data_IF_731983149345
#
_entry.id   IF_731983149345
#
_cell.length_a   1.000
_cell.length_b   1.000
_cell.length_c   1.000
_cell.angle_alpha   90.00
_cell.angle_beta   90.00
_cell.angle_gamma   90.00
#
_symmetry.space_group_name_H-M   'P 1'
#
loop_
_entity.id
_entity.type
_entity.pdbx_description
1 polymer ?
#
# COMPACT_ATOMS: atom_id res chain seq x y z
N UNK A 1 -1.33 -52.59 15.88
CA UNK A 1 -1.14 -51.62 15.01
C UNK A 1 -2.38 -50.35 14.65
N UNK A 2 -2.29 -49.04 15.11
CA UNK A 2 -3.56 -48.01 14.84
C UNK A 2 -2.82 -46.87 14.65
N UNK A 3 -2.58 -46.53 13.50
CA UNK A 3 -2.21 -45.29 12.83
C UNK A 3 -2.98 -44.61 12.97
N UNK A 4 -3.22 -43.34 14.15
CA UNK A 4 -3.67 -42.27 14.71
C UNK A 4 -3.13 -41.20 13.43
N UNK A 5 -4.08 -40.97 12.54
CA UNK A 5 -3.90 -39.87 11.69
C UNK A 5 -4.40 -38.29 12.39
N UNK A 6 -3.55 -37.89 12.74
CA UNK A 6 -3.39 -36.67 13.07
C UNK A 6 -3.72 -35.34 11.79
N UNK A 7 -5.08 -35.38 12.17
CA UNK A 7 -5.17 -34.02 10.83
C UNK A 7 -5.21 -32.21 12.00
N UNK A 8 -4.34 -32.27 10.95
CA UNK A 8 -4.04 -30.77 11.40
C UNK A 8 -5.08 -29.32 10.70
N UNK A 9 -5.97 -29.19 11.44
CA UNK A 9 -6.40 -28.01 11.47
C UNK A 9 -6.02 -26.94 11.25
N UNK A 10 -5.80 -26.43 9.84
CA UNK A 10 -4.39 -24.75 9.72
C UNK A 10 -5.72 -24.21 10.22
N UNK A 11 -5.64 -23.25 11.34
CA UNK A 11 -6.23 -21.75 11.67
C UNK A 11 -5.04 -20.99 10.90
N UNK A 12 -6.46 -20.89 9.88
CA UNK A 12 -6.30 -19.16 9.21
C UNK A 12 -5.93 -18.34 9.92
N UNK A 13 -5.18 -17.61 10.50
CA UNK A 13 -5.36 -16.16 11.20
C UNK A 13 -4.93 -15.38 10.31
N UNK A 14 -6.61 -14.96 10.32
CA UNK A 14 -7.05 -13.79 9.34
C UNK A 14 -6.20 -12.29 10.31
N UNK A 15 -5.21 -11.81 10.01
CA UNK A 15 -4.57 -10.69 10.96
C UNK A 15 -5.30 -9.35 10.48
N UNK A 16 -6.54 -8.64 10.89
CA UNK A 16 -6.85 -7.84 10.56
C UNK A 16 -6.50 -6.48 10.96
N UNK A 17 -5.25 -6.28 10.70
CA UNK A 17 -4.92 -4.65 10.76
C UNK A 17 -5.31 -3.13 10.56
N UNK A 18 -6.07 -2.25 11.54
CA UNK A 18 -6.12 -1.04 11.45
C UNK A 18 -4.80 0.06 11.92
N UNK A 19 -4.65 0.58 11.07
CA UNK A 19 -3.13 1.28 11.23
C UNK A 19 -3.29 2.75 10.92
N UNK A 20 -3.67 3.73 11.60
CA UNK A 20 -3.32 4.68 11.48
C UNK A 20 -1.77 5.24 11.27
N UNK A 21 -1.77 5.96 10.17
CA UNK A 21 -0.42 5.91 9.86
C UNK A 21 0.30 7.88 9.87
N UNK A 22 1.55 7.63 10.45
CA UNK A 22 2.06 8.82 11.16
C UNK A 22 3.59 9.50 9.90
N UNK A 23 3.41 10.44 9.59
CA UNK A 23 4.55 11.34 8.91
C UNK A 23 5.05 10.88 7.69
N UNK A 24 5.35 10.37 6.49
CA UNK A 24 5.22 10.37 5.95
C UNK A 24 4.78 10.76 4.12
N UNK A 25 4.42 11.36 2.87
CA UNK A 25 3.37 11.18 2.04
C UNK A 25 3.88 11.44 0.59
N UNK A 26 4.13 12.04 -0.13
CA UNK A 26 5.06 12.45 -0.96
C UNK A 26 6.51 12.63 -1.18
N UNK A 27 6.57 11.28 -2.02
CA UNK A 27 8.24 11.35 -2.32
C UNK A 27 8.97 12.47 -2.74
N UNK A 28 9.62 13.07 -3.12
CA UNK A 28 10.56 14.05 -3.95
C UNK A 28 9.74 13.96 -5.34
N UNK A 29 9.90 13.04 -5.88
CA UNK A 29 9.46 12.69 -7.30
C UNK A 29 7.56 13.07 -7.03
N UNK A 30 6.95 12.82 -6.25
CA UNK A 30 5.51 13.23 -6.27
C UNK A 30 5.56 15.06 -6.16
N UNK A 31 6.04 15.28 -5.37
CA UNK A 31 6.41 16.73 -4.50
C UNK A 31 6.48 17.45 -6.04
N UNK A 32 7.47 17.31 -6.89
CA UNK A 32 7.95 17.81 -8.19
C UNK A 32 6.66 18.04 -9.02
N UNK A 33 5.83 16.60 -9.15
CA UNK A 33 4.77 16.58 -10.10
C UNK A 33 3.82 17.23 -9.53
N UNK A 34 3.52 17.63 -8.17
CA UNK A 34 2.43 18.27 -7.88
C UNK A 34 2.16 19.84 -7.93
N UNK A 35 4.03 20.44 -7.50
CA UNK A 35 4.44 21.92 -7.77
C UNK A 35 4.47 21.76 -9.20
N UNK A 36 4.60 21.52 -10.34
CA UNK A 36 4.72 21.47 -11.58
C UNK A 36 3.38 21.45 -12.31
N UNK A 37 2.25 20.53 -11.79
CA UNK A 37 0.82 20.80 -12.21
C UNK A 37 0.49 22.05 -11.44
N UNK A 38 0.58 22.10 -10.19
CA UNK A 38 -0.21 23.37 -9.26
C UNK A 38 0.34 24.80 -9.74
N UNK A 39 1.65 24.74 -9.93
CA UNK A 39 2.04 26.38 -10.04
C UNK A 39 2.81 26.39 -11.20
N UNK A 40 2.86 25.91 -12.08
CA UNK A 40 3.42 25.54 -13.25
C UNK A 40 2.81 24.99 -14.83
N UNK A 41 1.59 24.57 -14.58
CA UNK A 41 0.85 24.56 -15.73
C UNK A 41 0.99 23.15 -16.29
N UNK A 42 1.97 22.44 -15.85
CA UNK A 42 1.81 21.22 -16.13
C UNK A 42 1.34 20.05 -16.41
N UNK A 43 0.88 19.06 -17.34
CA UNK A 43 0.10 18.10 -16.68
C UNK A 43 0.71 17.09 -15.61
N UNK A 44 -0.29 16.70 -14.59
CA UNK A 44 0.38 16.06 -13.31
C UNK A 44 0.92 14.69 -13.84
N UNK A 45 0.17 13.80 -14.65
CA UNK A 45 0.68 12.98 -15.30
C UNK A 45 0.93 11.53 -14.30
N UNK A 46 -0.34 11.60 -13.50
CA UNK A 46 -0.74 10.16 -12.61
C UNK A 46 -1.06 9.20 -13.55
N UNK A 47 -0.80 7.85 -12.99
CA UNK A 47 -0.98 6.60 -14.16
C UNK A 47 -2.70 6.39 -14.01
N UNK A 48 -2.90 6.08 -14.99
CA UNK A 48 -4.31 5.17 -14.88
C UNK A 48 -4.94 4.25 -13.92
N UNK A 49 -3.47 3.24 -13.37
CA UNK A 49 -3.08 2.26 -12.68
C UNK A 49 -2.34 2.58 -11.64
N UNK A 50 -2.58 2.77 -10.03
CA UNK A 50 -1.18 2.30 -9.34
C UNK A 50 -1.08 1.14 -8.94
N UNK A 51 0.43 1.59 -8.45
CA UNK A 51 0.61 -0.04 -7.88
C UNK A 51 1.28 -0.33 -6.86
N UNK A 52 0.18 -0.78 -5.67
CA UNK A 52 0.77 -0.70 -3.97
C UNK A 52 1.75 -1.79 -4.08
N UNK A 53 2.66 -1.31 -3.47
CA UNK A 53 4.06 -2.22 -3.64
C UNK A 53 4.09 -2.30 -1.34
N UNK A 54 5.16 -2.74 -1.24
CA UNK A 54 5.69 -2.79 -0.02
C UNK A 54 7.11 -2.99 0.00
N UNK A 55 7.59 -2.41 1.12
CA UNK A 55 9.72 -2.45 1.40
C UNK A 55 9.71 -2.69 2.77
N UNK A 56 10.75 -3.43 2.41
CA UNK A 56 11.77 -3.56 4.02
C UNK A 56 12.22 -2.83 4.79
N UNK A 57 12.45 -1.38 3.98
CA UNK A 57 13.01 -0.41 4.54
C UNK A 57 11.78 0.78 5.20
N UNK A 58 12.08 1.36 6.10
CA UNK A 58 11.40 2.80 6.58
C UNK A 58 11.11 3.93 5.19
N UNK A 59 9.90 4.79 4.83
CA UNK A 59 9.89 5.55 4.13
C UNK A 59 11.51 6.66 4.16
N UNK A 60 11.33 6.92 3.11
CA UNK A 60 12.73 8.06 3.09
C UNK A 60 12.05 8.32 1.56
N UNK A 61 12.08 10.32 1.42
CA UNK A 61 11.24 10.97 0.17
C UNK A 61 11.99 10.68 -1.36
N UNK A 62 13.60 10.36 -0.95
CA UNK A 62 14.45 10.33 -2.26
C UNK A 62 14.14 8.58 -2.51
N UNK A 63 14.66 7.65 -1.32
CA UNK A 63 15.19 6.41 -2.65
C UNK A 63 13.60 5.78 -2.07
N UNK A 64 13.46 4.42 -2.56
CA UNK A 64 12.59 3.37 -2.50
C UNK A 64 12.24 2.53 -1.62
N UNK A 65 13.91 2.14 -0.99
CA UNK A 65 14.33 1.22 -0.15
C UNK A 65 14.37 -0.35 -0.80
N UNK A 66 13.87 -1.49 -0.22
CA UNK A 66 14.08 -2.55 -0.76
C UNK A 66 12.75 -3.64 -1.44
N UNK A 67 12.23 -3.42 -1.86
CA UNK A 67 10.79 -4.16 -2.52
C UNK A 67 11.35 -5.97 -1.62
N UNK A 68 10.36 -6.75 -1.75
CA UNK A 68 10.37 -7.69 -1.21
C UNK A 68 10.71 -9.07 -2.40
N UNK A 69 11.28 -10.16 -2.09
CA UNK A 69 11.23 -11.30 -2.82
C UNK A 69 10.65 -12.28 -2.51
N UNK A 70 10.35 -13.40 -3.58
CA UNK A 70 9.70 -15.07 -2.72
C UNK A 70 8.09 -14.54 -2.90
N UNK A 71 7.96 -14.49 -4.73
CA UNK A 71 6.06 -14.62 -4.35
C UNK A 71 5.63 -13.15 -4.75
N UNK A 72 6.64 -11.74 -3.64
CA UNK A 72 6.01 -10.60 -4.10
C UNK A 72 5.75 -10.59 -5.59
N UNK A 73 4.68 -9.29 -5.33
CA UNK A 73 4.76 -8.23 -6.40
C UNK A 73 3.46 -7.49 -6.03
N UNK A 74 3.90 -5.82 -6.60
CA UNK A 74 3.07 -4.81 -6.40
C UNK A 74 1.64 -5.18 -6.53
N UNK A 75 0.06 -4.70 -6.21
CA UNK A 75 -0.53 -5.01 -6.43
C UNK A 75 -1.66 -3.72 -6.92
N UNK A 76 -2.17 -4.01 -8.61
CA UNK A 76 -3.06 -3.15 -9.34
C UNK A 76 -4.02 -2.53 -8.73
N UNK A 77 -4.15 -0.99 -8.38
CA UNK A 77 -5.68 -0.49 -8.24
C UNK A 77 -5.76 1.03 -9.49
N UNK A 78 -6.91 0.35 -9.79
CA UNK A 78 -6.85 1.87 -10.69
C UNK A 78 -7.38 3.18 -9.84
N UNK A 79 -6.88 3.89 -11.11
CA UNK A 79 -6.89 5.78 -10.37
C UNK A 79 -8.84 5.86 -10.78
N UNK A 80 -9.95 5.25 -9.53
CA UNK A 80 -10.84 5.68 -9.88
C UNK A 80 -11.57 6.04 -8.37
N UNK A 81 -12.78 7.08 -8.32
CA UNK A 81 -14.03 6.83 -7.26
C UNK A 81 -14.13 5.62 -6.95
N UNK A 82 -14.21 4.68 -7.33
CA UNK A 82 -15.15 3.29 -6.48
C UNK A 82 -13.52 2.66 -6.08
N UNK A 83 -12.19 3.27 -6.41
CA UNK A 83 -11.00 2.19 -5.67
C UNK A 83 -10.81 3.09 -4.70
N UNK A 84 -10.45 4.59 -4.83
CA UNK A 84 -10.27 5.34 -3.88
C UNK A 84 -11.30 5.96 -3.08
N UNK A 85 -11.36 6.39 -1.88
CA UNK A 85 -12.09 6.78 -1.32
C UNK A 85 -11.94 8.29 -1.39
N UNK A 86 -12.97 9.64 -1.42
CA UNK A 86 -12.68 10.77 -1.52
C UNK A 86 -12.53 11.41 -0.19
N UNK A 87 -12.23 12.72 0.19
CA UNK A 87 -11.82 13.13 1.33
C UNK A 87 -12.66 13.09 2.50
N UNK A 88 -14.05 13.09 1.89
CA UNK A 88 -15.19 13.34 3.32
C UNK A 88 -15.73 12.13 3.71
N UNK A 89 -15.35 10.86 3.40
CA UNK A 89 -15.38 9.75 4.30
C UNK A 89 -14.61 8.26 3.66
N UNK A 90 -14.29 7.38 4.38
CA UNK A 90 -13.90 5.88 4.03
C UNK A 90 -15.05 5.71 2.83
N UNK A 91 -14.69 4.75 2.03
CA UNK A 91 -16.26 4.16 1.54
C UNK A 91 -16.40 4.85 0.48
N UNK A 92 -16.39 6.06 0.20
CA UNK A 92 -16.95 7.17 -0.22
C UNK A 92 -16.82 6.75 -1.92
N UNK A 93 -17.63 6.94 -3.31
CA UNK A 93 -17.06 6.92 -4.15
C UNK A 93 -17.99 8.16 -5.27
N UNK A 94 -17.62 9.45 -4.65
CA UNK A 94 -17.89 10.55 -5.35
C UNK A 94 -16.29 11.17 -5.31
N UNK A 95 -16.43 12.45 -6.22
CA UNK A 95 -15.14 13.47 -5.96
C UNK A 95 -14.65 14.12 -4.92
N UNK A 96 -13.40 14.15 -4.38
CA UNK A 96 -13.29 14.66 -2.77
C UNK A 96 -13.61 15.85 -2.19
N UNK A 97 -14.36 16.11 -1.60
CA UNK A 97 -15.12 17.62 -0.98
C UNK A 97 -15.51 17.74 0.78
N UNK A 98 -14.11 16.81 0.97
CA UNK A 98 -14.02 16.90 2.45
C UNK A 98 -12.49 17.61 3.20
N UNK A 99 -12.37 17.97 4.42
CA UNK A 99 -11.38 19.14 4.68
C UNK A 99 -10.16 18.59 5.09
N UNK A 100 -10.12 16.98 5.24
CA UNK A 100 -8.76 16.63 6.00
C UNK A 100 -8.13 15.55 5.00
N UNK A 101 -8.11 16.03 3.90
CA UNK A 101 -7.02 15.58 2.87
C UNK A 101 -6.88 13.93 2.61
N UNK A 102 -7.50 13.08 3.51
CA UNK A 102 -7.25 11.84 3.49
C UNK A 102 -8.03 11.00 3.04
N UNK A 103 -7.44 9.94 1.68
CA UNK A 103 -7.85 9.29 1.34
C UNK A 103 -7.57 7.25 1.42
N UNK A 104 -8.30 6.43 0.83
CA UNK A 104 -8.17 5.37 1.63
C UNK A 104 -8.40 4.23 0.13
N UNK A 105 -7.74 3.10 0.15
CA UNK A 105 -8.14 2.12 -0.10
C UNK A 105 -10.09 1.53 -0.13
N UNK A 106 -10.91 1.68 -0.89
CA UNK A 106 -12.05 1.15 -0.97
C UNK A 106 -12.20 -0.22 -1.14
N UNK A 107 -11.42 -1.37 -1.52
CA UNK A 107 -11.12 -2.33 -1.81
C UNK A 107 -10.11 -3.30 -0.91
N UNK A 108 -10.51 -4.60 -0.86
CA UNK A 108 -9.64 -5.31 -0.43
C UNK A 108 -8.13 -5.59 -1.29
N UNK A 109 -7.04 -5.15 -0.92
CA UNK A 109 -5.64 -4.94 -1.55
C UNK A 109 -4.93 -6.33 -0.64
N UNK A 110 -5.08 -7.10 -1.85
CA UNK A 110 -4.72 -8.49 -1.69
C UNK A 110 -3.41 -9.24 -2.01
N UNK A 111 -2.18 -9.39 -1.64
CA UNK A 111 -0.59 -9.76 -1.78
C UNK A 111 -0.52 -10.64 -2.08
N UNK A 112 -0.03 -11.30 -3.09
CA UNK A 112 0.37 -12.86 -3.24
C UNK A 112 0.65 -13.66 -2.31
N UNK A 113 0.21 -14.94 -2.03
CA UNK A 113 0.75 -15.76 -0.66
C UNK A 113 2.63 -15.35 -1.15
N UNK A 114 3.49 -15.76 0.26
CA UNK A 114 4.56 -15.30 0.11
C UNK A 114 5.10 -16.64 -0.24
N UNK A 115 6.13 -16.99 -0.65
CA UNK A 115 7.04 -18.58 -1.26
C UNK A 115 8.22 -18.83 -0.77
N UNK A 116 8.54 -17.30 0.23
CA UNK A 116 9.56 -17.50 1.08
C UNK A 116 9.80 -16.33 2.28
N UNK A 117 10.79 -16.19 3.03
CA UNK A 117 10.12 -14.92 3.95
C UNK A 117 10.43 -13.71 3.19
N UNK A 118 9.99 -13.14 3.53
CA UNK A 118 10.10 -11.27 3.03
C UNK A 118 11.56 -10.19 3.73
N UNK A 119 10.87 -10.73 5.39
CA UNK A 119 11.95 -10.06 6.32
C UNK A 119 10.13 -9.18 6.97
N UNK A 120 10.34 -7.99 7.50
CA UNK A 120 10.19 -7.39 8.15
C UNK A 120 9.45 -6.33 7.24
N UNK A 121 8.27 -6.28 6.90
CA UNK A 121 7.45 -5.14 6.07
C UNK A 121 7.44 -3.69 6.84
N UNK A 122 7.58 -2.86 6.22
CA UNK A 122 8.34 -1.69 7.18
C UNK A 122 7.40 -0.26 6.31
N UNK A 123 7.57 -0.15 5.17
CA UNK A 123 6.78 0.83 4.49
C UNK A 123 5.88 0.17 3.26
N UNK A 124 4.89 1.37 2.71
CA UNK A 124 3.52 0.60 1.77
C UNK A 124 4.09 1.73 0.73
N UNK A 125 3.78 1.08 -0.60
CA UNK A 125 4.02 2.86 -1.63
C UNK A 125 3.39 2.57 -2.61
N UNK A 126 3.28 3.81 -2.96
CA UNK A 126 2.19 3.51 -4.37
C UNK A 126 3.55 4.16 -5.62
N UNK A 127 3.16 3.04 -6.53
CA UNK A 127 4.20 3.33 -7.70
C UNK A 127 3.27 3.56 -9.09
N UNK A 128 4.25 4.28 -9.91
CA UNK A 128 3.35 4.82 -11.68
C UNK A 128 3.55 3.08 -12.46
N UNK A 129 4.11 1.97 -11.91
CA UNK A 129 4.65 0.86 -12.86
C UNK A 129 4.59 0.15 -12.11
N UNK A 130 4.34 -1.23 -12.78
CA UNK A 130 4.15 -2.71 -12.11
C UNK A 130 5.43 -2.92 -11.89
N UNK A 131 6.49 -3.18 -12.39
CA UNK A 131 7.87 -3.07 -12.11
C UNK A 131 8.83 -1.60 -12.07
N UNK A 132 9.71 -1.66 -11.80
CA UNK A 132 10.59 -0.40 -11.38
C UNK A 132 10.04 1.28 -11.40
N UNK A 133 9.73 1.78 -12.41
CA UNK A 133 8.94 3.05 -12.19
C UNK A 133 9.44 4.19 -11.49
N UNK A 134 8.21 5.01 -11.40
CA UNK A 134 8.62 5.81 -9.72
C UNK A 134 7.81 6.05 -9.22
N UNK A 135 8.33 6.03 -7.90
CA UNK A 135 7.38 6.25 -6.18
C UNK A 135 7.07 7.20 -6.42
N UNK A 136 5.76 7.60 -6.41
CA UNK A 136 4.99 9.31 -5.73
C UNK A 136 4.43 9.08 -4.06
N UNK A 137 4.28 8.27 -3.52
CA UNK A 137 4.01 8.16 -2.21
C UNK A 137 4.53 7.03 -0.97
N UNK A 138 4.98 7.09 -0.12
CA UNK A 138 5.89 6.25 0.79
C UNK A 138 4.76 6.30 1.94
N UNK A 139 3.90 6.00 2.59
CA UNK A 139 3.96 5.32 4.08
C UNK A 139 4.73 4.37 5.24
N UNK A 140 5.11 4.42 6.27
CA UNK A 140 5.60 4.16 7.11
C UNK A 140 4.33 2.86 8.13
N UNK A 141 4.52 1.80 7.91
CA UNK A 141 3.56 1.23 8.90
C UNK A 141 4.19 1.33 10.15
N UNK A 142 2.88 1.77 10.96
CA UNK A 142 3.41 1.96 12.41
C UNK A 142 3.96 0.58 13.21
N UNK A 143 3.57 -0.54 12.94
CA UNK A 143 4.35 -1.81 13.42
C UNK A 143 4.55 -3.02 12.53
N UNK A 144 6.01 -3.09 11.71
CA UNK A 144 6.34 -3.61 11.03
C UNK A 144 6.30 -5.09 10.82
N UNK A 145 5.52 -5.90 9.65
CA UNK A 145 4.33 -6.73 9.56
C UNK A 145 5.44 -7.49 9.76
N UNK A 146 5.94 -9.02 10.10
CA UNK A 146 7.41 -9.55 9.91
C UNK A 146 6.53 -11.06 8.92
N UNK A 147 7.00 -11.20 7.59
CA UNK A 147 6.74 -12.29 6.46
C UNK A 147 7.78 -13.14 6.76
N UNK A 148 7.91 -14.29 7.96
CA UNK A 148 9.47 -15.05 8.20
C UNK A 148 9.12 -16.50 7.21
N UNK A 149 8.04 -16.36 6.68
CA UNK A 149 7.95 -17.92 5.79
C UNK A 149 7.07 -17.84 4.81
N UNK A 150 7.05 -18.98 3.59
CA UNK A 150 6.32 -19.01 2.46
C UNK A 150 4.55 -18.95 3.50
N UNK A 151 3.90 -19.19 2.32
CA UNK A 151 1.79 -19.04 2.98
C UNK A 151 1.58 -18.01 3.85
N UNK A 152 2.73 -16.73 3.98
CA UNK A 152 1.92 -15.55 5.07
C UNK A 152 1.38 -14.95 3.62
N UNK A 153 0.15 -14.40 3.97
CA UNK A 153 -0.66 -13.32 2.94
C UNK A 153 -0.69 -12.32 3.65
N UNK A 154 -0.23 -11.11 2.54
CA UNK A 154 -0.18 -9.37 3.28
C UNK A 154 -1.27 -9.06 2.32
N UNK A 155 -2.48 -8.16 3.01
CA UNK A 155 -3.14 -7.83 2.89
C UNK A 155 -4.00 -6.05 3.51
N UNK A 156 -4.40 -5.21 2.89
CA UNK A 156 -4.91 -4.55 3.00
C UNK A 156 -6.46 -4.62 2.99
N UNK A 157 -7.33 -4.80 4.11
CA UNK A 157 -8.87 -4.72 4.02
C UNK A 157 -9.30 -3.12 3.71
N UNK A 158 -10.60 -2.92 3.02
CA UNK A 158 -11.17 -1.31 2.99
C UNK A 158 -11.21 -0.98 4.00
N UNK A 159 -10.42 0.50 3.47
CA UNK A 159 -10.19 1.79 4.49
C UNK A 159 -8.69 1.71 5.21
N UNK A 160 -8.01 0.44 4.99
CA UNK A 160 -6.62 0.03 6.27
C UNK A 160 -5.76 1.01 5.32
N UNK A 161 -5.36 1.37 4.65
CA UNK A 161 -4.57 1.59 3.88
C UNK A 161 -5.00 2.94 3.28
N UNK A 162 -4.53 4.11 4.09
CA UNK A 162 -4.69 5.81 4.04
C UNK A 162 -3.49 6.26 3.63
N UNK A 163 -4.08 7.50 3.04
CA UNK A 163 -3.25 8.07 2.60
C UNK A 163 -3.05 9.96 2.95
N UNK A 164 -2.87 10.50 3.47
CA UNK A 164 -2.78 12.25 3.33
C UNK A 164 -2.24 13.41 2.35
N UNK A 165 -2.45 14.04 2.24
CA UNK A 165 -1.80 15.28 1.48
C UNK A 165 -1.29 16.40 2.12
N UNK A 166 -1.93 16.69 3.26
CA UNK A 166 -1.33 17.64 4.28
C UNK A 166 -0.42 17.06 5.59
N UNK A 167 0.29 17.49 6.22
CA UNK A 167 1.22 17.56 6.85
C UNK A 167 0.94 17.65 8.82
#
# INVERSE_FOLDING_TARGET
MMKRILCTLALVACAALSLPASAALLTDYGENKLVDALFRGQALGTPATWYVGVSTGTCNDATPGTEPTGGYARQPVSASLSAWAGTQSAGSTTASSGAGATTSNNAVIQFPASTAAWGNVQSVQLWDAVTAGNRWICVDVAAPFNVDRAGVELKFNAGQLQFYVDN
#
